data_IF_158239278271
#
_entry.id   IF_158239278271
#
_cell.length_a   1.000
_cell.length_b   1.000
_cell.length_c   1.000
_cell.angle_alpha   90.00
_cell.angle_beta   90.00
_cell.angle_gamma   90.00
#
_symmetry.space_group_name_H-M   'P 1'
#
loop_
_entity.id
_entity.type
_entity.pdbx_description
1 polymer ?
#
# COMPACT_ATOMS: atom_id res chain seq x y z
N UNK A 1 55.86 23.64 -3.69
CA UNK A 1 55.11 23.93 -4.90
C UNK A 1 53.84 24.61 -5.41
N UNK A 2 53.85 25.84 -5.25
CA UNK A 2 52.95 26.81 -6.21
C UNK A 2 51.87 26.33 -7.04
N UNK A 3 50.81 26.07 -7.09
CA UNK A 3 49.73 25.92 -8.56
C UNK A 3 50.05 27.09 -9.22
N UNK A 4 50.51 26.86 -10.19
CA UNK A 4 50.68 28.14 -11.58
C UNK A 4 48.41 28.54 -11.55
N UNK A 5 49.23 29.98 -11.26
CA UNK A 5 47.37 30.62 -11.76
C UNK A 5 46.35 29.79 -12.41
N UNK A 6 46.99 29.40 -13.53
CA UNK A 6 46.09 28.57 -14.65
C UNK A 6 45.74 27.20 -14.48
N UNK A 7 46.26 26.81 -13.66
CA UNK A 7 45.87 25.44 -12.84
C UNK A 7 44.88 25.40 -11.76
N UNK A 8 44.89 26.63 -10.52
CA UNK A 8 43.99 26.91 -9.77
C UNK A 8 42.93 27.36 -10.70
N UNK A 9 42.75 28.13 -11.84
CA UNK A 9 41.47 28.62 -12.32
C UNK A 9 40.58 27.79 -13.40
N UNK A 10 41.66 26.22 -13.74
CA UNK A 10 41.19 25.06 -14.01
C UNK A 10 40.49 24.49 -12.74
N UNK A 11 40.94 24.07 -11.80
CA UNK A 11 40.22 23.82 -10.66
C UNK A 11 39.28 24.14 -10.34
N UNK A 12 39.23 25.23 -10.27
CA UNK A 12 37.76 26.18 -9.80
C UNK A 12 36.57 26.12 -10.84
N UNK A 13 36.66 25.92 -12.15
CA UNK A 13 35.90 25.88 -13.15
C UNK A 13 35.53 24.04 -13.44
N UNK A 14 36.16 23.37 -12.91
CA UNK A 14 35.85 22.29 -12.53
C UNK A 14 35.03 21.72 -11.67
N UNK A 15 35.30 22.45 -10.18
CA UNK A 15 34.55 22.46 -9.23
C UNK A 15 33.43 22.97 -9.25
N UNK A 16 33.15 24.08 -10.23
CA UNK A 16 31.41 24.82 -10.57
C UNK A 16 30.82 23.62 -11.26
N UNK A 17 31.77 22.83 -12.13
CA UNK A 17 30.44 22.02 -13.48
C UNK A 17 30.04 21.28 -12.00
N UNK A 18 31.15 20.60 -11.60
CA UNK A 18 30.75 19.73 -10.79
C UNK A 18 29.34 20.55 -9.67
N UNK A 19 29.39 21.91 -8.69
CA UNK A 19 28.35 21.52 -8.21
C UNK A 19 27.04 22.12 -8.84
N UNK A 20 27.32 22.30 -10.08
CA UNK A 20 25.86 22.60 -10.80
C UNK A 20 24.87 21.13 -11.05
N UNK A 21 26.06 20.15 -11.52
CA UNK A 21 25.78 18.71 -11.72
C UNK A 21 24.92 18.20 -10.48
N UNK A 22 26.02 18.37 -9.54
CA UNK A 22 24.96 17.82 -7.94
C UNK A 22 23.85 18.97 -7.29
N UNK A 23 23.51 19.79 -7.98
CA UNK A 23 22.45 20.85 -7.55
C UNK A 23 21.15 20.54 -8.63
N UNK A 24 21.61 20.16 -9.98
CA UNK A 24 20.73 19.12 -10.76
C UNK A 24 20.27 18.18 -10.05
N UNK A 25 21.14 16.98 -9.86
CA UNK A 25 20.75 15.96 -9.29
C UNK A 25 19.82 15.99 -7.78
N UNK A 26 19.98 16.52 -7.21
CA UNK A 26 19.58 17.36 -5.70
C UNK A 26 18.02 17.47 -6.04
N UNK A 27 17.57 18.63 -6.98
CA UNK A 27 16.92 18.99 -7.39
C UNK A 27 15.76 17.69 -7.84
N UNK A 28 16.30 17.05 -9.22
CA UNK A 28 15.65 15.93 -9.71
C UNK A 28 15.38 14.67 -8.42
N UNK A 29 15.93 14.23 -7.31
CA UNK A 29 16.03 13.59 -6.69
C UNK A 29 14.90 14.18 -5.50
N UNK A 30 14.91 15.80 -5.22
CA UNK A 30 13.82 16.32 -4.55
C UNK A 30 12.55 15.95 -5.16
N UNK A 31 12.25 16.29 -6.42
CA UNK A 31 11.32 16.23 -6.89
C UNK A 31 10.78 14.13 -7.39
N UNK A 32 11.43 13.84 -7.43
CA UNK A 32 11.10 12.36 -7.29
C UNK A 32 10.54 11.67 -5.82
N UNK A 33 11.19 12.17 -4.70
CA UNK A 33 10.91 11.88 -3.51
C UNK A 33 9.37 12.45 -3.60
N UNK A 34 9.38 13.70 -3.43
CA UNK A 34 7.75 14.21 -3.35
C UNK A 34 6.80 13.57 -4.51
N UNK A 35 7.01 12.88 -5.69
CA UNK A 35 6.37 12.16 -6.70
C UNK A 35 5.74 10.80 -5.63
N UNK A 36 7.06 9.86 -5.17
CA UNK A 36 6.66 8.97 -4.39
C UNK A 36 6.20 9.15 -3.50
N UNK A 37 6.67 10.25 -2.38
CA UNK A 37 5.42 10.25 -1.20
C UNK A 37 3.87 10.68 -1.48
N UNK A 38 3.30 11.18 -3.08
CA UNK A 38 2.44 11.37 -2.96
C UNK A 38 1.96 9.91 -3.72
N UNK A 39 2.47 9.19 -4.34
CA UNK A 39 1.68 8.10 -4.72
C UNK A 39 2.00 7.08 -3.60
N UNK A 40 3.00 7.00 -2.35
CA UNK A 40 2.54 6.33 -1.97
C UNK A 40 0.71 6.43 -1.11
N UNK A 41 1.18 7.68 -0.75
CA UNK A 41 -0.47 7.79 -0.09
C UNK A 41 -1.67 7.85 -0.68
N UNK A 42 -1.69 7.20 -2.41
CA UNK A 42 -2.37 6.76 -3.09
C UNK A 42 -2.59 5.65 -2.80
N UNK A 43 -1.66 4.99 -2.89
CA UNK A 43 -1.58 3.12 -2.80
C UNK A 43 -2.25 2.88 -1.58
N UNK A 44 -2.41 3.52 -0.36
CA UNK A 44 -2.71 3.48 0.85
C UNK A 44 -4.13 3.47 0.66
N UNK A 45 -4.17 4.82 0.53
CA UNK A 45 -6.04 4.87 0.53
C UNK A 45 -6.84 3.93 -0.69
N UNK A 46 -5.98 3.81 -1.65
CA UNK A 46 -6.80 2.41 -2.61
C UNK A 46 -7.03 1.33 -1.47
N UNK A 47 -5.97 0.45 -1.10
CA UNK A 47 -5.62 -0.32 -0.54
C UNK A 47 -6.87 -0.42 0.32
N UNK A 48 -7.10 0.54 1.46
CA UNK A 48 -8.02 0.69 2.67
C UNK A 48 -9.88 0.74 1.83
N UNK A 49 -10.05 1.19 0.67
CA UNK A 49 -11.40 0.97 -0.41
C UNK A 49 -11.42 -0.64 -0.74
N UNK A 50 -10.39 -0.70 -0.90
CA UNK A 50 -10.62 -2.17 -1.09
C UNK A 50 -10.60 -3.49 -0.31
N UNK A 51 -9.81 -3.01 1.10
CA UNK A 51 -10.41 -3.83 2.40
C UNK A 51 -11.73 -3.84 2.97
N UNK A 52 -12.35 -2.48 2.98
CA UNK A 52 -13.49 -2.02 3.57
C UNK A 52 -14.65 -2.55 2.87
N UNK A 53 -14.47 -2.39 0.89
CA UNK A 53 -15.54 -3.36 0.41
C UNK A 53 -15.79 -5.04 0.60
N UNK A 54 -14.01 -5.69 0.91
CA UNK A 54 -14.04 -6.69 0.67
C UNK A 54 -14.88 -7.30 2.64
N UNK A 55 -14.50 -7.14 3.12
CA UNK A 55 -15.20 -6.20 4.88
C UNK A 55 -16.89 -6.52 4.25
N UNK A 56 -16.93 -5.34 3.86
CA UNK A 56 -18.65 -5.53 3.50
C UNK A 56 -19.26 -6.51 2.89
N UNK A 57 -18.58 -7.08 1.86
CA UNK A 57 -18.84 -8.18 1.04
C UNK A 57 -19.50 -9.23 1.93
N UNK A 58 -17.73 -9.96 3.14
CA UNK A 58 -17.56 -11.16 3.47
C UNK A 58 -18.99 -10.97 4.40
N UNK A 59 -19.53 -9.40 5.24
CA UNK A 59 -20.30 -9.60 6.11
C UNK A 59 -21.98 -10.24 5.69
N UNK A 60 -22.05 -9.73 4.25
CA UNK A 60 -23.14 -9.85 3.63
C UNK A 60 -23.10 -11.56 3.34
N UNK A 61 -22.19 -12.19 2.80
CA UNK A 61 -22.06 -13.89 2.61
C UNK A 61 -21.77 -14.58 4.18
N UNK A 62 -21.87 -13.92 5.38
CA UNK A 62 -22.18 -14.14 6.84
C UNK A 62 -23.62 -14.92 6.66
N UNK A 63 -24.18 -13.86 6.53
CA UNK A 63 -26.10 -13.33 7.20
C UNK A 63 -26.21 -14.32 5.85
N UNK A 64 -25.97 -14.39 4.49
CA UNK A 64 -26.45 -15.83 3.62
C UNK A 64 -26.18 -16.92 3.76
N UNK A 65 -25.11 -17.52 4.32
CA UNK A 65 -24.78 -18.68 4.22
C UNK A 65 -25.43 -19.28 5.24
N UNK A 66 -25.41 -18.42 6.58
CA UNK A 66 -25.88 -18.79 8.06
C UNK A 66 -27.57 -19.16 7.78
N UNK A 67 -27.99 -18.48 7.29
CA UNK A 67 -29.32 -18.41 6.66
C UNK A 67 -30.00 -19.64 5.93
N UNK A 68 -29.15 -19.36 4.56
CA UNK A 68 -29.47 -20.82 4.27
C UNK A 68 -29.20 -22.11 4.33
N UNK A 69 -27.51 -22.44 5.36
CA UNK A 69 -27.45 -23.52 5.66
C UNK A 69 -28.63 -23.88 7.21
N UNK A 70 -28.82 -23.08 8.04
CA UNK A 70 -29.80 -23.01 8.87
C UNK A 70 -31.17 -23.88 8.46
N UNK A 71 -31.50 -22.82 7.08
CA UNK A 71 -33.26 -22.91 6.52
C UNK A 71 -32.94 -24.80 6.04
N UNK A 72 -31.89 -24.95 5.28
CA UNK A 72 -31.58 -26.17 4.77
C UNK A 72 -31.24 -27.74 6.21
N UNK A 73 -31.48 -27.26 7.25
CA UNK A 73 -30.95 -27.67 8.66
C UNK A 73 -32.45 -28.09 9.03
N UNK A 74 -32.94 -26.83 8.89
CA UNK A 74 -34.63 -27.12 9.47
C UNK A 74 -35.50 -27.76 8.87
N UNK A 75 -35.06 -27.87 7.16
CA UNK A 75 -36.26 -29.01 6.44
C UNK A 75 -36.04 -30.27 7.02
N UNK A 76 -34.61 -30.90 7.25
CA UNK A 76 -34.23 -32.37 6.87
C UNK A 76 -34.06 -32.46 8.58
N UNK A 77 -33.73 -32.24 9.65
CA UNK A 77 -33.84 -32.43 11.20
C UNK A 77 -35.06 -32.17 11.93
N UNK A 78 -35.24 -32.84 12.62
CA UNK A 78 -36.42 -32.77 13.69
C UNK A 78 -36.41 -31.82 14.68
N UNK A 79 -35.07 -31.91 14.96
CA UNK A 79 -34.40 -30.37 16.25
C UNK A 79 -32.53 -30.13 15.49
N UNK A 80 -33.42 -28.64 14.71
CA UNK A 80 -32.40 -28.46 13.79
C UNK A 80 -31.28 -27.62 14.32
N UNK A 81 -29.29 -27.66 14.10
CA UNK A 81 -28.75 -27.00 14.49
C UNK A 81 -28.79 -25.48 13.85
N UNK A 82 -28.44 -24.50 14.25
CA UNK A 82 -28.49 -23.57 14.06
C UNK A 82 -26.86 -23.05 13.00
N UNK A 83 -26.48 -22.87 11.89
CA UNK A 83 -25.22 -22.51 11.45
C UNK A 83 -25.06 -20.96 11.28
N UNK A 84 -23.53 -20.67 11.79
CA UNK A 84 -22.95 -19.54 12.13
C UNK A 84 -21.72 -19.93 11.47
N UNK A 85 -21.49 -18.75 10.74
CA UNK A 85 -19.72 -18.55 9.83
C UNK A 85 -19.25 -16.85 10.00
N UNK A 86 -18.41 -16.77 10.62
CA UNK A 86 -17.57 -15.42 10.91
C UNK A 86 -16.80 -15.47 9.93
N UNK A 87 -16.19 -14.71 9.03
CA UNK A 87 -14.80 -14.03 8.30
C UNK A 87 -14.03 -12.97 8.69
N UNK A 88 -12.74 -13.75 9.43
CA UNK A 88 -12.46 -12.64 9.97
C UNK A 88 -10.34 -12.39 9.25
N UNK A 89 -10.39 -11.31 9.20
CA UNK A 89 -9.24 -10.86 9.01
C UNK A 89 -8.02 -10.66 9.72
N UNK A 90 -7.34 -12.01 9.51
CA UNK A 90 -5.82 -11.91 10.06
C UNK A 90 -4.83 -11.99 9.51
N UNK A 91 -3.68 -11.27 10.11
CA UNK A 91 -2.40 -11.24 8.93
C UNK A 91 -2.30 -10.76 7.92
N UNK A 92 -3.72 -10.27 7.41
CA UNK A 92 -3.27 -9.64 5.62
C UNK A 92 -4.56 -10.94 4.73
N UNK A 93 -4.69 -11.67 5.70
CA UNK A 93 -5.18 -12.88 4.92
C UNK A 93 -7.07 -12.99 5.44
N UNK A 94 -7.99 -13.74 4.65
CA UNK A 94 -8.97 -13.35 5.08
C UNK A 94 -9.50 -15.30 5.68
N UNK A 95 -9.94 -15.40 6.86
CA UNK A 95 -10.31 -17.14 7.25
C UNK A 95 -11.97 -16.69 7.44
N UNK A 96 -12.02 -18.29 7.23
CA UNK A 96 -13.56 -18.49 7.66
C UNK A 96 -13.42 -19.16 8.88
N UNK A 97 -14.81 -19.22 9.72
CA UNK A 97 -14.85 -19.86 11.55
C UNK A 97 -15.55 -20.31 10.86
#
# INVERSE_FOLDING_TARGET
MSLTLQQARSKLDQDKGKLAELNSQLERAGQKLKFEELEEGQWERALAIIQQVAQETQQELEYHLSDIVTSALEAVFPDPYKFVVEFAVQRGKTEAN
#
